data_IF_145513086905
#
_entry.id   IF_145513086905
#
_cell.length_a   1.000
_cell.length_b   1.000
_cell.length_c   1.000
_cell.angle_alpha   90.00
_cell.angle_beta   90.00
_cell.angle_gamma   90.00
#
_symmetry.space_group_name_H-M   'P 1'
#
loop_
_entity.id
_entity.type
_entity.pdbx_description
1 polymer ?
#
# COMPACT_ATOMS: atom_id res chain seq x y z
N UNK A 1 -12.57 18.28 -1.80
CA UNK A 1 -13.50 17.24 -1.20
C UNK A 1 -12.89 15.84 -2.02
N UNK A 2 -12.75 15.47 -3.24
CA UNK A 2 -12.66 14.34 -3.80
C UNK A 2 -11.32 13.83 -3.33
N UNK A 3 -10.10 14.58 -3.27
CA UNK A 3 -9.07 14.48 -2.63
C UNK A 3 -9.05 13.95 -1.23
N UNK A 4 -10.00 14.28 -0.15
CA UNK A 4 -10.30 13.98 0.92
C UNK A 4 -11.01 12.56 1.21
N UNK A 5 -11.54 12.34 0.08
CA UNK A 5 -12.19 10.92 0.00
C UNK A 5 -11.12 10.10 -0.67
N UNK A 6 -10.37 10.05 -1.59
CA UNK A 6 -9.44 9.35 -2.31
C UNK A 6 -8.38 9.19 -0.72
N UNK A 7 -8.03 9.65 -0.07
CA UNK A 7 -6.72 9.73 1.13
C UNK A 7 -7.71 8.89 2.25
N UNK A 8 -9.03 9.14 2.54
CA UNK A 8 -9.63 8.30 3.87
C UNK A 8 -9.71 7.30 2.86
N UNK A 9 -10.30 6.60 1.68
CA UNK A 9 -10.34 5.62 1.47
C UNK A 9 -9.17 4.50 1.18
N UNK A 10 -7.86 5.28 1.08
CA UNK A 10 -6.82 4.78 0.93
C UNK A 10 -6.31 4.33 2.58
N UNK A 11 -6.75 4.61 3.49
CA UNK A 11 -6.26 4.36 4.58
C UNK A 11 -7.25 3.54 4.82
N UNK A 12 -8.99 3.30 4.70
CA UNK A 12 -9.33 2.60 5.31
C UNK A 12 -8.85 1.01 4.54
N UNK A 13 -8.55 0.86 3.46
CA UNK A 13 -8.08 0.05 2.56
C UNK A 13 -6.68 -0.54 3.35
N UNK A 14 -5.49 0.39 3.25
CA UNK A 14 -3.87 -0.28 3.84
C UNK A 14 -4.01 -0.40 5.16
N UNK A 15 -4.56 -0.06 6.03
CA UNK A 15 -4.76 0.08 7.49
C UNK A 15 -5.07 -1.00 7.92
N UNK A 16 -6.66 -2.04 7.37
CA UNK A 16 -7.00 -2.77 7.99
C UNK A 16 -6.21 -3.71 7.53
N UNK A 17 -5.89 -3.99 6.02
CA UNK A 17 -5.47 -4.99 5.13
C UNK A 17 -4.05 -5.18 5.73
N UNK A 18 -3.20 -4.21 6.07
CA UNK A 18 -1.82 -4.47 7.10
C UNK A 18 -2.18 -4.92 8.13
N UNK A 19 -3.19 -4.55 9.28
CA UNK A 19 -2.96 -5.50 10.06
C UNK A 19 -3.67 -6.60 9.84
N UNK A 20 -4.85 -7.47 9.39
CA UNK A 20 -5.08 -8.44 8.73
C UNK A 20 -3.50 -9.06 8.45
N UNK A 21 -2.94 -8.76 7.49
CA UNK A 21 -1.98 -9.83 6.83
C UNK A 21 -1.21 -10.27 7.55
N UNK A 22 -0.46 -8.69 8.21
CA UNK A 22 0.61 -8.83 8.78
C UNK A 22 1.12 -9.27 10.45
N UNK A 23 -0.31 -8.99 11.31
CA UNK A 23 -0.43 -8.89 13.09
C UNK A 23 -1.28 -9.94 12.90
N UNK A 24 -2.24 -10.48 11.78
CA UNK A 24 -3.30 -11.48 12.20
C UNK A 24 -2.76 -13.19 11.41
N UNK A 25 -2.97 -13.00 9.89
CA UNK A 25 -3.30 -14.00 9.11
C UNK A 25 -1.72 -14.36 9.15
N UNK A 26 -0.41 -13.43 8.77
CA UNK A 26 0.35 -14.47 8.75
C UNK A 26 1.56 -13.94 10.00
N UNK A 27 0.88 -13.92 11.16
CA UNK A 27 1.81 -13.18 12.11
C UNK A 27 3.27 -14.04 12.24
N UNK A 28 3.01 -15.04 12.42
CA UNK A 28 3.93 -15.98 12.61
C UNK A 28 5.05 -16.16 11.72
N UNK A 29 4.82 -15.63 10.69
CA UNK A 29 6.37 -15.88 9.25
C UNK A 29 6.72 -14.06 9.58
N UNK A 30 6.06 -12.94 9.45
CA UNK A 30 6.37 -11.72 9.92
C UNK A 30 7.15 -11.76 11.37
N UNK A 31 6.72 -12.67 12.42
CA UNK A 31 7.48 -12.35 13.39
C UNK A 31 8.82 -13.27 13.62
N UNK A 32 8.98 -14.45 13.00
CA UNK A 32 10.25 -15.24 12.78
C UNK A 32 11.56 -14.25 11.71
N UNK A 33 10.77 -13.34 10.67
CA UNK A 33 11.50 -12.38 9.77
C UNK A 33 12.05 -12.01 10.78
N UNK A 34 11.44 -10.94 11.74
CA UNK A 34 11.75 -9.94 12.49
C UNK A 34 11.59 -8.31 12.01
N UNK A 35 10.06 -8.85 10.89
CA UNK A 35 10.04 -7.70 10.03
C UNK A 35 9.79 -6.42 10.45
N UNK A 36 9.23 -6.26 11.74
CA UNK A 36 8.57 -5.36 12.83
C UNK A 36 10.18 -5.33 13.91
N UNK A 37 10.20 -3.93 14.13
CA UNK A 37 11.56 -3.35 15.15
C UNK A 37 10.42 -4.09 16.50
N UNK A 38 11.49 -3.53 17.37
CA UNK A 38 11.24 -3.62 19.01
C UNK A 38 10.24 -2.83 19.39
N UNK A 39 10.31 -1.32 18.68
CA UNK A 39 9.62 0.13 19.12
C UNK A 39 9.23 0.46 18.02
N UNK A 40 8.09 -0.48 17.75
CA UNK A 40 6.49 0.01 16.72
C UNK A 40 5.77 0.84 17.10
N UNK A 41 6.38 2.12 16.39
CA UNK A 41 5.33 3.46 15.94
C UNK A 41 4.13 3.51 15.72
N UNK A 42 3.17 2.93 15.79
CA UNK A 42 1.77 2.87 14.54
C UNK A 42 1.27 4.20 14.16
N UNK A 43 1.87 5.30 15.17
CA UNK A 43 1.23 6.79 14.50
C UNK A 43 2.16 7.57 13.20
N UNK A 44 3.18 6.64 13.45
CA UNK A 44 4.09 6.94 12.10
C UNK A 44 3.99 6.43 10.99
N UNK A 45 3.45 5.44 11.24
CA UNK A 45 3.21 4.46 9.95
C UNK A 45 1.79 4.79 9.57
N UNK A 46 0.57 5.41 10.61
CA UNK A 46 -1.08 6.39 10.17
C UNK A 46 -0.41 7.64 9.62
N UNK A 47 0.33 8.12 9.96
CA UNK A 47 1.04 9.34 9.04
C UNK A 47 1.40 9.27 7.94
N UNK A 48 2.34 7.75 7.39
CA UNK A 48 2.78 7.62 6.27
C UNK A 48 1.92 7.46 5.20
N UNK A 49 0.46 6.63 5.65
CA UNK A 49 -0.62 6.19 5.10
C UNK A 49 -1.13 7.38 4.44
N UNK A 50 -1.37 9.03 5.52
CA UNK A 50 -2.02 10.08 4.91
C UNK A 50 -1.41 10.78 4.06
N UNK A 51 -0.09 10.54 4.08
CA UNK A 51 1.20 11.41 3.36
C UNK A 51 0.46 10.74 1.75
N UNK A 52 1.04 9.25 2.09
CA UNK A 52 0.73 8.48 0.57
C UNK A 52 -0.61 8.47 0.08
N UNK A 53 -1.92 8.62 0.60
CA UNK A 53 -3.17 9.09 0.39
C UNK A 53 -3.71 10.38 -0.08
N UNK A 54 -2.75 11.67 0.36
CA UNK A 54 -2.83 12.42 -0.31
C UNK A 54 -2.20 12.73 -2.03
N UNK A 55 -1.16 12.14 -1.69
CA UNK A 55 -0.43 12.46 -2.78
C UNK A 55 -1.18 11.24 -4.20
N UNK A 56 -1.89 10.61 -3.80
CA UNK A 56 -2.01 9.28 -4.76
C UNK A 56 -3.63 10.24 -4.81
N UNK A 57 -4.22 10.69 -4.32
CA UNK A 57 -5.63 10.68 -4.73
C UNK A 57 -5.47 12.56 -5.58
N UNK A 58 -4.40 13.60 -5.51
CA UNK A 58 -3.79 14.58 -5.89
C UNK A 58 -3.51 14.10 -6.93
N UNK A 59 -2.13 13.02 -7.57
CA UNK A 59 -1.41 13.00 -8.48
C UNK A 59 -2.47 12.01 -9.60
N UNK A 60 -3.88 11.44 -8.65
CA UNK A 60 -5.24 10.84 -9.69
C UNK A 60 -5.80 12.18 -10.32
N UNK A 61 -6.01 13.50 -9.68
CA UNK A 61 -6.92 14.35 -9.86
C UNK A 61 -5.54 15.25 -10.94
N UNK A 62 -4.78 15.41 -10.86
CA UNK A 62 -3.99 16.37 -11.66
C UNK A 62 -3.64 15.65 -13.29
N UNK A 63 -3.48 14.45 -12.89
CA UNK A 63 -3.25 13.38 -14.45
C UNK A 63 -4.37 13.50 -14.92
N UNK A 64 -5.59 13.66 -14.55
CA UNK A 64 -6.58 14.14 -15.38
C UNK A 64 -7.71 12.76 -16.02
N UNK A 65 -7.64 11.80 -15.17
CA UNK A 65 -7.42 10.49 -15.38
C UNK A 65 -9.14 10.79 -14.68
N UNK A 66 -10.20 11.49 -14.57
CA UNK A 66 -11.24 12.32 -14.97
C UNK A 66 -12.19 11.53 -16.22
N UNK A 67 -12.05 11.06 -17.29
CA UNK A 67 -12.67 10.31 -17.99
C UNK A 67 -12.36 9.06 -17.23
N UNK A 68 -12.13 8.43 -16.48
CA UNK A 68 -12.18 7.56 -15.92
C UNK A 68 -12.89 6.32 -15.65
N UNK A 69 -12.34 5.04 -16.59
CA UNK A 69 -13.02 4.08 -16.60
C UNK A 69 -12.16 3.20 -14.95
N UNK A 70 -13.05 2.08 -14.76
CA UNK A 70 -12.64 1.05 -13.52
C UNK A 70 -11.22 1.02 -13.56
N UNK A 71 -10.81 0.68 -15.48
CA UNK A 71 -9.81 0.39 -15.56
C UNK A 71 -8.52 1.14 -15.50
N UNK A 72 -8.69 2.46 -16.10
CA UNK A 72 -8.09 3.66 -15.88
C UNK A 72 -7.53 3.69 -14.29
N UNK A 73 -8.63 3.65 -12.93
CA UNK A 73 -8.11 4.07 -11.64
C UNK A 73 -7.70 2.71 -11.33
N UNK A 74 -7.41 1.62 -11.86
CA UNK A 74 -6.71 0.60 -11.31
C UNK A 74 -5.49 0.58 -12.25
N UNK A 75 -5.44 0.68 -13.36
CA UNK A 75 -3.82 1.07 -13.70
C UNK A 75 -2.65 2.11 -13.25
N UNK A 76 -4.15 3.05 -12.89
CA UNK A 76 -2.92 4.37 -12.15
C UNK A 76 -2.42 3.76 -10.68
N UNK A 77 -3.78 2.94 -10.28
CA UNK A 77 -3.06 2.54 -8.65
C UNK A 77 -1.93 1.72 -8.32
N UNK A 78 -1.64 0.51 -9.97
CA UNK A 78 -0.97 -0.28 -10.12
C UNK A 78 0.40 0.74 -10.49
N UNK A 79 0.12 1.35 -11.15
CA UNK A 79 1.38 2.07 -11.57
C UNK A 79 2.27 2.80 -10.34
N UNK A 80 1.28 3.21 -9.58
CA UNK A 80 2.14 4.13 -8.38
C UNK A 80 2.56 3.09 -7.36
N UNK A 81 1.39 1.83 -7.12
CA UNK A 81 1.72 0.95 -6.33
C UNK A 81 3.48 -0.07 -6.76
N UNK A 82 3.84 -0.04 -7.74
CA UNK A 82 5.09 -0.60 -8.29
C UNK A 82 6.06 0.49 -7.57
N UNK A 83 6.24 1.88 -7.73
CA UNK A 83 6.72 2.57 -7.23
C UNK A 83 6.72 2.35 -6.21
N UNK A 84 6.00 2.33 -4.93
CA UNK A 84 5.93 1.66 -3.57
C UNK A 84 6.83 0.56 -2.94
N UNK A 85 6.21 -0.30 -4.17
CA UNK A 85 6.33 -2.54 -3.97
C UNK A 85 8.12 -1.67 -4.05
N UNK A 86 8.63 -1.10 -4.88
CA UNK A 86 10.19 -0.87 -4.92
C UNK A 86 10.92 -0.44 -3.86
N UNK A 87 10.32 0.14 -2.83
CA UNK A 87 10.87 0.72 -1.40
C UNK A 87 10.34 -0.31 -0.41
N UNK A 88 9.16 -0.41 -0.80
CA UNK A 88 8.78 -1.59 0.26
C UNK A 88 9.50 -2.75 0.65
N UNK A 89 9.61 -3.46 -0.66
CA UNK A 89 10.28 -4.75 -0.87
C UNK A 89 11.39 -4.95 -1.63
N UNK A 90 11.94 -4.39 -2.35
CA UNK A 90 13.12 -4.28 -3.18
C UNK A 90 13.98 -3.79 -2.28
N UNK A 91 14.25 -2.49 -1.59
CA UNK A 91 14.78 -1.93 -1.05
C UNK A 91 15.04 -1.89 0.77
N UNK A 92 13.88 -3.09 1.15
CA UNK A 92 13.62 -3.73 2.27
C UNK A 92 14.60 -5.30 2.44
N UNK A 93 14.69 -5.82 1.24
CA UNK A 93 15.65 -7.19 1.42
C UNK A 93 16.94 -6.44 1.23
N UNK A 94 17.04 -5.55 0.24
CA UNK A 94 18.82 -4.96 0.12
C UNK A 94 19.28 -4.81 1.47
N UNK A 95 18.31 -3.79 2.52
CA UNK A 95 18.69 -3.68 3.85
C UNK A 95 18.63 -4.88 4.80
N UNK A 96 18.18 -6.08 4.87
CA UNK A 96 17.83 -7.02 5.89
C UNK A 96 18.17 -8.41 5.27
N UNK A 97 19.11 -9.02 5.62
CA UNK A 97 19.28 -10.38 4.91
C UNK A 97 17.78 -11.48 5.67
N UNK A 98 17.39 -10.82 6.59
CA UNK A 98 16.18 -12.07 7.21
C UNK A 98 15.13 -12.06 6.43
N UNK A 99 14.76 -10.99 5.76
CA UNK A 99 13.58 -11.11 4.77
C UNK A 99 13.99 -11.29 3.15
N UNK A 100 15.31 -11.36 2.92
CA UNK A 100 16.07 -11.54 1.44
C UNK A 100 15.74 -13.10 1.59
N UNK A 101 14.20 -13.44 0.76
CA UNK A 101 14.41 -14.61 0.63
C UNK A 101 13.05 -14.44 -0.31
N UNK A 102 12.36 -15.99 -1.30
CA UNK A 102 11.28 -15.85 -2.11
C UNK A 102 9.84 -15.26 -1.26
N UNK A 103 9.54 -16.45 -0.51
CA UNK A 103 8.58 -16.52 0.43
C UNK A 103 8.37 -14.92 0.84
N UNK A 104 9.68 -14.01 1.88
CA UNK A 104 8.92 -12.78 1.59
C UNK A 104 8.44 -11.88 0.63
N UNK A 105 9.30 -11.68 -0.69
CA UNK A 105 9.11 -11.46 -1.81
C UNK A 105 7.31 -11.29 -2.10
N UNK A 106 7.51 -12.97 -2.40
CA UNK A 106 6.15 -13.45 -2.73
C UNK A 106 5.03 -12.92 -2.08
N UNK A 107 4.92 -12.94 -0.85
CA UNK A 107 3.72 -12.43 0.16
C UNK A 107 3.87 -11.06 0.05
N UNK A 108 4.90 -10.44 0.32
CA UNK A 108 4.73 -8.89 0.24
C UNK A 108 4.28 -8.20 -1.07
N UNK A 109 4.55 -8.49 -2.18
CA UNK A 109 3.95 -8.52 -3.65
C UNK A 109 2.74 -9.12 -3.93
N UNK A 110 2.06 -9.83 -3.24
CA UNK A 110 0.83 -10.03 -2.90
C UNK A 110 -0.17 -9.08 -2.60
N UNK A 111 0.03 -8.65 -1.31
CA UNK A 111 -0.40 -7.86 -0.19
C UNK A 111 0.05 -6.74 -1.22
N UNK A 112 0.75 -5.94 -1.66
CA UNK A 112 0.45 -4.81 -1.98
C UNK A 112 -0.20 -4.64 -3.64
N UNK A 113 -0.08 -6.12 -3.97
CA UNK A 113 -1.19 -5.85 -5.54
C UNK A 113 -2.21 -5.61 -4.99
N UNK A 114 -2.93 -6.65 -3.95
CA UNK A 114 -4.14 -6.68 -3.18
C UNK A 114 -4.58 -5.26 -2.76
N UNK A 115 -3.85 -4.52 -2.34
CA UNK A 115 -4.29 -3.26 -1.75
C UNK A 115 -4.46 -2.25 -3.10
N UNK A 116 -3.68 -1.97 -3.83
CA UNK A 116 -3.47 -1.21 -5.12
C UNK A 116 -4.83 -1.63 -5.75
N UNK A 117 -5.06 -2.50 -5.99
CA UNK A 117 -6.22 -3.03 -6.70
C UNK A 117 -7.13 -2.56 -6.13
N UNK A 118 -7.39 -3.08 -4.77
CA UNK A 118 -8.56 -2.44 -4.10
C UNK A 118 -8.78 -0.85 -4.21
N UNK A 119 -7.96 -0.32 -4.01
CA UNK A 119 -7.80 0.93 -3.86
C UNK A 119 -7.87 1.55 -5.24
N UNK A 120 -7.27 1.35 -6.15
CA UNK A 120 -7.95 1.54 -8.15
C UNK A 120 -9.14 1.51 -8.28
N UNK A 121 -9.82 0.37 -7.29
CA UNK A 121 -11.16 0.44 -8.03
C UNK A 121 -11.95 1.71 -7.30
N UNK A 122 -11.77 1.78 -5.77
CA UNK A 122 -12.15 2.43 -5.00
C UNK A 122 -11.93 4.01 -5.80
N UNK A 123 -11.00 4.79 -6.03
CA UNK A 123 -10.52 6.15 -6.37
C UNK A 123 -11.18 6.62 -7.39
N UNK A 124 -11.72 5.42 -8.81
CA UNK A 124 -12.26 5.05 -10.11
C UNK A 124 -14.01 5.80 -9.69
N UNK A 125 -14.21 5.22 -8.61
CA UNK A 125 -15.26 5.59 -7.95
C UNK A 125 -15.82 6.99 -7.34
N UNK A 126 -14.86 7.75 -6.88
CA UNK A 126 -14.57 8.91 -5.80
C UNK A 126 -14.22 9.73 -7.26
N UNK A 127 -13.41 9.98 -8.05
CA UNK A 127 -13.39 10.61 -9.18
C UNK A 127 -14.65 10.23 -10.77
#
# INVERSE_FOLDING_TARGET
>A
MQILYGTLAYIVVTFPLAVLWHMKIFRTKYMAWEYFGEDVKPILGLSAMIVQGVVLSYGYSVLNVAHASLFSGICYSLVMGLFLWSVHVLATMGKSSKVRHFEFFAMETVYLAIQFVIYGVLISYIF
#
